data_IF_422498840174
#
_entry.id   IF_422498840174
#
_cell.length_a   1.000
_cell.length_b   1.000
_cell.length_c   1.000
_cell.angle_alpha   90.00
_cell.angle_beta   90.00
_cell.angle_gamma   90.00
#
_symmetry.space_group_name_H-M   'P 1'
#
loop_
_entity.id
_entity.type
_entity.pdbx_description
1 polymer ?
#
# COMPACT_ATOMS: atom_id res chain seq x y z
N UNK A 1 11.15 18.30 -5.15
CA UNK A 1 10.71 17.14 -5.75
C UNK A 1 9.26 16.58 -5.58
N UNK A 2 8.73 16.11 -6.53
CA UNK A 2 7.15 15.79 -6.40
C UNK A 2 7.63 14.49 -6.23
N UNK A 3 6.71 14.14 -5.10
CA UNK A 3 7.36 12.74 -4.86
C UNK A 3 6.04 11.58 -5.95
N UNK A 4 6.21 10.45 -6.23
CA UNK A 4 5.37 10.12 -7.39
C UNK A 4 4.31 9.64 -6.35
N UNK A 5 3.25 9.62 -7.15
CA UNK A 5 1.72 9.66 -6.80
C UNK A 5 1.19 8.00 -6.85
N UNK A 6 0.31 7.22 -6.11
CA UNK A 6 0.14 6.10 -5.96
C UNK A 6 -1.54 6.13 -6.36
N UNK A 7 -1.73 5.43 -7.46
CA UNK A 7 -3.40 4.83 -6.89
C UNK A 7 -3.51 3.80 -5.57
N UNK A 8 -4.59 4.48 -4.93
CA UNK A 8 -4.43 3.88 -3.48
C UNK A 8 -5.88 3.12 -3.49
N UNK A 9 -7.06 3.17 -4.72
CA UNK A 9 -8.07 3.08 -4.93
C UNK A 9 -9.38 3.99 -5.11
N UNK A 10 -10.38 3.13 -5.26
CA UNK A 10 -11.27 3.99 -6.48
C UNK A 10 -12.13 5.26 -5.84
N UNK A 11 -12.32 5.21 -4.13
CA UNK A 11 -12.92 6.18 -3.48
C UNK A 11 -12.15 7.14 -3.07
N UNK A 12 -12.86 8.44 -3.67
CA UNK A 12 -12.40 9.93 -3.13
C UNK A 12 -10.89 9.54 -3.88
N UNK A 13 -10.88 9.74 -5.22
CA UNK A 13 -9.40 9.80 -5.55
C UNK A 13 -8.85 11.29 -5.87
N UNK A 14 -9.64 12.45 -5.09
CA UNK A 14 -9.28 13.76 -4.63
C UNK A 14 -8.49 13.47 -3.53
N UNK A 15 -8.02 12.91 -2.62
CA UNK A 15 -8.13 12.41 -1.16
C UNK A 15 -6.84 11.58 -1.29
N UNK A 16 -5.55 12.70 -0.23
CA UNK A 16 -4.33 12.04 -0.61
C UNK A 16 -3.96 11.12 0.86
N UNK A 17 -3.81 10.29 0.92
CA UNK A 17 -3.32 9.25 2.19
C UNK A 17 -1.93 9.64 2.40
N UNK A 18 -1.14 9.45 3.21
CA UNK A 18 0.48 9.65 2.85
C UNK A 18 0.52 7.76 3.77
N UNK A 19 1.23 6.68 3.00
CA UNK A 19 1.70 5.39 3.75
C UNK A 19 3.06 5.88 4.42
N UNK A 20 3.73 5.78 5.25
CA UNK A 20 4.75 6.08 5.54
C UNK A 20 5.46 4.88 6.66
N UNK A 21 6.57 4.76 7.45
CA UNK A 21 7.43 4.14 8.61
C UNK A 21 6.40 4.61 9.83
N UNK A 22 7.04 3.77 10.51
CA UNK A 22 6.46 3.82 12.00
C UNK A 22 7.07 4.79 12.63
N UNK A 23 7.95 5.28 12.42
CA UNK A 23 8.91 6.23 13.40
C UNK A 23 8.53 7.64 13.63
N UNK A 24 7.04 7.83 12.74
CA UNK A 24 6.85 9.44 12.86
C UNK A 24 5.60 8.99 13.40
N UNK A 25 4.99 10.23 13.92
CA UNK A 25 3.71 10.50 14.45
C UNK A 25 3.16 12.28 14.60
N UNK A 26 2.15 12.36 13.83
CA UNK A 26 1.55 13.83 13.75
C UNK A 26 -0.12 13.96 14.23
N UNK A 27 -0.96 15.51 14.01
CA UNK A 27 -1.89 14.58 13.90
C UNK A 27 -2.62 14.32 12.63
N UNK A 28 -3.29 13.33 13.43
CA UNK A 28 -4.37 12.10 11.85
C UNK A 28 -3.15 11.17 11.51
N UNK A 29 -2.32 10.89 12.63
CA UNK A 29 -1.67 9.63 12.27
C UNK A 29 -2.36 9.15 12.93
N UNK A 30 -2.42 7.05 11.81
CA UNK A 30 -3.05 6.05 12.39
C UNK A 30 -2.09 5.24 12.04
N UNK A 31 -1.48 4.36 13.26
CA UNK A 31 -0.76 3.13 12.72
C UNK A 31 -1.49 1.90 12.84
N UNK A 32 -0.89 1.75 11.97
CA UNK A 32 -1.04 0.20 11.17
C UNK A 32 -0.51 -1.03 11.90
N UNK A 33 0.80 -1.13 11.82
CA UNK A 33 1.59 -2.04 12.49
C UNK A 33 2.69 -1.78 13.00
N UNK A 34 3.67 -2.69 13.50
CA UNK A 34 4.84 -1.85 14.61
C UNK A 34 5.71 -0.91 13.03
N UNK A 35 5.86 -1.54 11.96
CA UNK A 35 6.67 -0.73 11.19
C UNK A 35 5.59 0.52 10.19
N UNK A 36 4.28 0.42 10.21
CA UNK A 36 3.76 0.91 9.35
C UNK A 36 2.84 2.08 10.03
N UNK A 37 2.32 3.04 9.72
CA UNK A 37 1.82 4.08 9.67
C UNK A 37 0.97 4.96 8.58
N UNK A 38 -0.15 5.67 8.75
CA UNK A 38 -0.46 6.50 7.94
C UNK A 38 -0.81 7.75 8.24
N UNK A 39 -1.18 8.94 7.57
CA UNK A 39 -1.44 9.98 7.81
C UNK A 39 -2.49 10.77 6.47
N UNK A 40 -3.11 11.15 6.67
CA UNK A 40 -4.39 11.92 6.15
C UNK A 40 -4.24 13.79 5.80
N UNK A 41 -3.18 14.22 6.68
CA UNK A 41 -3.16 15.59 6.93
C UNK A 41 -2.36 16.37 5.51
N UNK A 42 -2.69 17.16 4.89
CA UNK A 42 -1.62 17.68 3.74
C UNK A 42 -0.43 17.90 4.14
N UNK A 43 -0.48 18.56 5.39
CA UNK A 43 0.90 18.72 5.81
C UNK A 43 2.37 17.99 6.19
N UNK A 44 1.62 17.08 6.64
CA UNK A 44 2.22 15.66 6.48
C UNK A 44 3.75 15.44 5.61
N UNK A 45 3.86 15.62 4.42
CA UNK A 45 4.53 15.48 3.18
C UNK A 45 5.89 16.47 3.13
N UNK A 46 5.31 17.70 4.30
CA UNK A 46 6.88 18.76 4.17
C UNK A 46 7.44 18.45 5.25
N UNK A 47 6.75 17.57 6.34
CA UNK A 47 7.26 17.25 7.80
C UNK A 47 8.32 15.82 7.56
N UNK A 48 7.91 14.73 6.63
CA UNK A 48 8.42 13.88 6.16
C UNK A 48 9.47 14.33 5.34
N UNK A 49 9.50 14.96 4.48
CA UNK A 49 10.55 15.50 4.21
C UNK A 49 11.75 15.94 4.46
N UNK A 50 11.37 16.69 5.34
CA UNK A 50 12.71 16.97 6.79
C UNK A 50 13.35 15.89 7.41
N UNK A 51 12.61 14.94 7.44
CA UNK A 51 12.71 13.48 8.18
C UNK A 51 13.86 12.69 7.87
N UNK A 52 13.88 12.95 6.53
CA UNK A 52 14.65 12.21 5.46
C UNK A 52 15.01 10.60 5.39
N UNK A 53 14.88 10.60 6.80
CA UNK A 53 14.87 8.91 6.69
C UNK A 53 13.97 8.02 7.29
N UNK A 54 12.75 8.66 6.80
CA UNK A 54 11.07 7.95 6.76
C UNK A 54 10.62 7.18 5.59
N UNK A 55 10.60 6.54 5.18
CA UNK A 55 10.20 6.41 3.98
C UNK A 55 8.80 6.46 4.01
N UNK A 56 8.19 6.96 2.94
CA UNK A 56 7.06 7.22 2.33
C UNK A 56 6.06 7.51 0.88
N UNK A 57 4.97 6.57 0.81
CA UNK A 57 4.25 6.97 -0.67
C UNK A 57 3.41 8.13 -0.17
N UNK A 58 2.67 8.49 -1.18
CA UNK A 58 1.35 9.15 -1.53
C UNK A 58 0.80 8.18 -2.60
N UNK A 59 -0.32 8.11 -2.08
CA UNK A 59 -1.46 7.77 -2.39
C UNK A 59 -3.08 8.04 -2.67
N UNK A 60 -3.58 8.59 -3.84
CA UNK A 60 -4.85 9.11 -4.27
C UNK A 60 -6.01 8.12 -4.09
N UNK A 61 -6.97 8.39 -3.53
CA UNK A 61 -7.99 7.24 -3.12
C UNK A 61 -8.01 6.55 -2.17
N UNK A 62 -9.13 5.32 -2.00
CA UNK A 62 -9.06 4.22 -1.39
C UNK A 62 -9.75 3.41 -1.53
N UNK A 63 -9.84 2.07 -0.84
CA UNK A 63 -11.20 1.26 -1.33
C UNK A 63 -11.36 0.96 0.04
N UNK A 64 -12.54 0.55 0.37
CA UNK A 64 -13.44 0.30 1.48
C UNK A 64 -14.54 -0.64 1.62
N UNK A 65 -14.39 -1.34 2.45
CA UNK A 65 -15.43 -2.46 2.90
C UNK A 65 -16.40 -2.32 3.88
N UNK A 66 -17.42 -2.80 3.82
CA UNK A 66 -18.36 -3.11 4.78
C UNK A 66 -18.04 -4.27 6.08
N UNK A 67 -18.36 -3.96 7.03
CA UNK A 67 -18.10 -5.09 7.99
C UNK A 67 -18.06 -6.16 7.64
N UNK A 68 -16.50 -7.06 8.30
CA UNK A 68 -16.86 -8.78 7.31
C UNK A 68 -17.45 -8.64 6.24
N UNK A 69 -17.30 -8.18 5.21
CA UNK A 69 -16.71 -8.12 4.16
C UNK A 69 -15.47 -8.77 3.33
N UNK A 70 -14.41 -8.00 3.82
CA UNK A 70 -13.08 -8.44 3.50
C UNK A 70 -12.99 -9.55 3.69
N UNK A 71 -13.06 -10.09 5.42
CA UNK A 71 -13.08 -11.26 5.68
C UNK A 71 -13.56 -12.61 4.91
N UNK A 72 -14.64 -12.24 4.54
CA UNK A 72 -15.92 -13.11 3.71
C UNK A 72 -14.75 -13.36 2.57
N UNK A 73 -14.42 -12.17 1.93
CA UNK A 73 -13.58 -12.56 0.31
C UNK A 73 -12.16 -12.75 0.74
N UNK A 74 -11.75 -12.91 1.69
CA UNK A 74 -10.44 -13.41 2.04
C UNK A 74 -10.67 -15.16 1.79
N UNK A 75 -11.69 -15.42 3.32
CA UNK A 75 -12.38 -16.93 3.16
C UNK A 75 -12.45 -17.46 1.43
N UNK A 76 -12.85 -16.41 0.77
CA UNK A 76 -13.70 -17.08 -0.45
C UNK A 76 -12.58 -17.15 -1.22
N UNK A 77 -11.22 -16.83 -0.77
CA UNK A 77 -10.20 -16.94 -2.04
C UNK A 77 -9.97 -15.84 -2.79
N UNK A 78 -10.80 -14.95 -2.80
CA UNK A 78 -10.52 -13.27 -3.69
C UNK A 78 -9.47 -12.35 -3.22
N UNK A 79 -8.79 -12.86 -2.61
CA UNK A 79 -7.52 -12.26 -1.61
C UNK A 79 -6.10 -13.01 -1.49
N UNK A 80 -5.33 -13.01 -1.57
CA UNK A 80 -4.33 -13.65 -1.06
C UNK A 80 -3.28 -12.50 -0.35
N UNK A 81 -3.50 -13.38 0.97
CA UNK A 81 -2.34 -12.99 1.93
C UNK A 81 -1.00 -12.74 1.55
N UNK A 82 -0.12 -11.73 2.51
CA UNK A 82 1.42 -12.09 3.00
C UNK A 82 1.51 -10.64 3.38
N UNK A 83 2.71 -11.46 4.43
CA UNK A 83 3.18 -10.40 5.06
C UNK A 83 4.22 -9.42 4.40
N UNK A 84 4.60 -8.56 4.63
CA UNK A 84 5.03 -7.54 3.82
C UNK A 84 6.56 -6.80 5.14
N UNK A 85 7.29 -6.18 4.61
CA UNK A 85 8.24 -5.57 4.68
C UNK A 85 8.56 -3.82 4.87
N UNK A 86 8.83 -2.99 5.14
CA UNK A 86 9.09 -1.43 4.53
C UNK A 86 10.00 -1.56 3.48
N UNK A 87 11.07 -2.29 3.59
CA UNK A 87 11.72 -2.32 2.29
C UNK A 87 10.88 -3.15 0.91
N UNK A 88 9.98 -3.97 0.80
CA UNK A 88 9.18 -4.49 0.11
C UNK A 88 8.18 -3.56 -0.04
N UNK A 89 7.52 -2.70 0.28
CA UNK A 89 6.36 -1.36 0.52
C UNK A 89 7.09 -0.47 -0.31
N UNK A 90 8.07 0.08 0.11
CA UNK A 90 8.69 1.72 0.12
C UNK A 90 10.37 1.54 -1.04
N UNK A 91 10.90 0.14 -1.31
CA UNK A 91 12.18 0.35 -2.10
C UNK A 91 11.54 -0.39 -3.50
N UNK A 92 10.74 -1.35 -3.54
CA UNK A 92 10.67 -2.20 -4.82
C UNK A 92 10.03 -1.03 -5.73
N UNK A 93 9.63 -1.41 -6.72
CA UNK A 93 9.29 -0.89 -7.85
C UNK A 93 7.68 -1.56 -8.11
N UNK A 94 6.40 -1.21 -8.54
CA UNK A 94 5.07 -1.76 -8.70
C UNK A 94 4.96 -3.03 -9.08
N UNK A 95 6.49 -3.83 -10.20
CA UNK A 95 6.33 -4.40 -11.42
C UNK A 95 7.15 -5.67 -10.50
N UNK A 96 8.15 -4.88 -9.52
CA UNK A 96 8.51 -6.08 -9.24
C UNK A 96 8.08 -6.51 -7.42
N UNK A 97 7.39 -5.46 -6.95
CA UNK A 97 6.03 -5.98 -5.98
C UNK A 97 5.32 -6.83 -6.49
N UNK A 98 4.33 -7.07 -7.17
CA UNK A 98 3.64 -8.03 -8.02
C UNK A 98 4.76 -9.35 -8.12
N UNK A 99 5.37 -9.45 -8.68
CA UNK A 99 6.81 -10.39 -9.07
C UNK A 99 7.32 -11.04 -7.53
N UNK A 100 7.40 -10.48 -6.64
CA UNK A 100 7.89 -10.88 -5.75
C UNK A 100 6.70 -11.35 -4.66
N UNK A 101 5.55 -10.94 -4.73
CA UNK A 101 4.35 -11.37 -3.84
C UNK A 101 4.19 -12.53 -4.80
N UNK A 102 3.54 -12.81 -6.22
CA UNK A 102 3.30 -14.26 -6.74
C UNK A 102 4.54 -14.96 -6.45
N UNK A 103 5.68 -14.83 -6.78
CA UNK A 103 6.41 -15.51 -6.55
C UNK A 103 6.67 -16.49 -5.14
N UNK A 104 6.37 -15.79 -3.69
CA UNK A 104 6.67 -15.84 -2.74
C UNK A 104 4.95 -16.82 -2.37
N UNK A 105 4.28 -16.95 -2.82
CA UNK A 105 3.17 -17.38 -3.14
C UNK A 105 3.14 -18.91 -3.41
N UNK A 106 4.44 -19.14 -4.36
CA UNK A 106 4.28 -20.37 -5.01
C UNK A 106 3.73 -20.27 -6.55
N UNK A 107 3.20 -18.85 -7.21
CA UNK A 107 2.70 -18.77 -8.30
C UNK A 107 3.82 -18.71 -9.60
N UNK A 108 3.46 -19.34 -11.08
CA UNK A 108 3.95 -19.14 -12.20
C UNK A 108 3.61 -17.76 -12.80
N UNK A 109 4.19 -16.91 -13.00
CA UNK A 109 3.86 -15.52 -13.17
C UNK A 109 3.60 -15.69 -14.61
N UNK A 110 4.34 -16.43 -15.22
CA UNK A 110 4.12 -16.82 -17.22
C UNK A 110 2.24 -17.28 -16.61
N UNK A 111 1.96 -18.77 -16.51
CA UNK A 111 0.51 -18.66 -16.42
C UNK A 111 -0.23 -17.99 -16.30
N UNK A 112 0.08 -17.04 -14.71
CA UNK A 112 -0.71 -15.94 -13.84
C UNK A 112 -1.09 -15.13 -15.22
N UNK A 113 -0.05 -14.69 -15.58
CA UNK A 113 -0.22 -13.35 -16.73
C UNK A 113 -0.92 -13.76 -17.99
N UNK A 114 -1.56 -15.10 -18.72
CA UNK A 114 -2.36 -15.30 -19.33
C UNK A 114 -3.79 -15.30 -18.81
N UNK A 115 -4.08 -15.69 -17.65
CA UNK A 115 -5.14 -15.33 -16.82
C UNK A 115 -5.52 -13.68 -16.63
N UNK A 116 -4.67 -13.06 -15.50
CA UNK A 116 -4.81 -12.13 -15.17
C UNK A 116 -5.21 -10.72 -16.28
N UNK A 117 -4.62 -10.91 -17.54
CA UNK A 117 -5.19 -9.82 -18.46
C UNK A 117 -6.90 -10.17 -18.52
N UNK A 118 -7.25 -11.07 -18.44
CA UNK A 118 -8.86 -11.04 -18.91
C UNK A 118 -9.38 -10.88 -17.34
N UNK A 119 -9.08 -10.60 -16.12
CA UNK A 119 -9.80 -10.19 -14.99
C UNK A 119 -10.48 -8.77 -15.15
#
# INVERSE_FOLDING_TARGET
>A
LVPDIHFGGPVMLERGIVLHGAGFNTEGTISISDEFSMTSQKTVLQKLKAQDIIPYKLMLGHAGWAAEQLEREIENGDWLMQSTTLDFVFNLSTDQMWRQAAGSLGMDLGSFEGVGGQA
#
